data_IF_823484561158
#
_entry.id   IF_823484561158
#
_cell.length_a   1.000
_cell.length_b   1.000
_cell.length_c   1.000
_cell.angle_alpha   90.00
_cell.angle_beta   90.00
_cell.angle_gamma   90.00
#
_symmetry.space_group_name_H-M   'P 1'
#
loop_
_entity.id
_entity.type
_entity.pdbx_description
1 polymer ?
#
# COMPACT_ATOMS: atom_id res chain seq x y z
N UNK A 1 -42.95 -42.40 65.66
CA UNK A 1 -42.77 -42.74 64.26
C UNK A 1 -41.72 -43.52 64.55
N UNK A 2 -41.43 -44.59 63.45
CA UNK A 2 -40.32 -45.30 63.37
C UNK A 2 -39.06 -45.10 63.21
N UNK A 3 -37.83 -45.45 63.97
CA UNK A 3 -36.55 -45.15 63.11
C UNK A 3 -36.65 -45.34 61.73
N UNK A 4 -36.64 -46.48 61.60
CA UNK A 4 -36.75 -46.53 60.19
C UNK A 4 -37.45 -45.62 59.06
N UNK A 5 -38.09 -44.62 59.36
CA UNK A 5 -38.79 -43.25 58.42
C UNK A 5 -37.76 -42.51 58.66
N UNK A 6 -37.30 -42.71 60.09
CA UNK A 6 -36.53 -41.11 60.41
C UNK A 6 -35.31 -41.40 59.17
N UNK A 7 -34.93 -42.27 59.44
CA UNK A 7 -33.24 -42.91 58.19
C UNK A 7 -33.83 -43.32 56.98
N UNK A 8 -34.86 -43.32 56.30
CA UNK A 8 -35.46 -42.99 54.99
C UNK A 8 -35.30 -41.44 54.69
N UNK A 9 -36.05 -40.78 55.62
CA UNK A 9 -35.89 -39.40 55.27
C UNK A 9 -34.70 -38.86 55.26
N UNK A 10 -33.86 -39.15 56.25
CA UNK A 10 -32.41 -38.51 55.97
C UNK A 10 -31.48 -39.02 55.18
N UNK A 11 -32.01 -39.99 54.51
CA UNK A 11 -31.43 -40.85 53.32
C UNK A 11 -31.72 -39.96 51.86
N UNK A 12 -33.06 -39.76 52.05
CA UNK A 12 -33.74 -38.79 50.67
C UNK A 12 -33.19 -37.34 50.69
N UNK A 13 -33.51 -36.63 52.05
CA UNK A 13 -32.79 -35.66 51.89
C UNK A 13 -31.03 -35.41 51.75
N UNK A 14 -30.43 -36.59 52.53
CA UNK A 14 -29.01 -36.65 51.85
C UNK A 14 -28.75 -36.65 50.53
N UNK A 15 -28.83 -37.41 50.10
CA UNK A 15 -29.42 -37.85 48.16
C UNK A 15 -29.60 -36.32 47.64
N UNK A 16 -30.67 -35.94 48.24
CA UNK A 16 -31.18 -35.13 47.63
C UNK A 16 -30.43 -33.36 47.88
N UNK A 17 -29.52 -33.43 48.84
CA UNK A 17 -28.88 -32.29 49.03
C UNK A 17 -27.39 -32.44 47.98
N UNK A 18 -26.67 -34.02 47.80
CA UNK A 18 -26.15 -34.22 47.04
C UNK A 18 -26.01 -33.65 45.62
N UNK A 19 -27.28 -34.37 45.01
CA UNK A 19 -27.76 -33.75 43.84
C UNK A 19 -27.96 -32.44 43.51
N UNK A 20 -28.03 -31.60 44.78
CA UNK A 20 -28.59 -30.25 44.85
C UNK A 20 -26.90 -29.84 44.83
N UNK A 21 -26.35 -29.93 44.95
CA UNK A 21 -24.35 -30.00 45.41
C UNK A 21 -23.83 -30.26 43.66
N UNK A 22 -24.20 -31.26 42.92
CA UNK A 22 -23.60 -32.06 41.90
C UNK A 22 -24.10 -30.62 41.31
N UNK A 23 -25.57 -30.40 40.61
CA UNK A 23 -26.34 -29.52 40.10
C UNK A 23 -26.03 -28.62 40.48
N UNK A 24 -25.28 -27.24 41.08
CA UNK A 24 -24.57 -26.63 41.95
C UNK A 24 -23.17 -26.44 41.60
N UNK A 25 -22.88 -27.71 41.41
CA UNK A 25 -21.34 -27.61 40.86
C UNK A 25 -21.30 -27.77 38.91
N UNK A 26 -22.46 -28.05 38.65
CA UNK A 26 -22.43 -28.22 37.36
C UNK A 26 -22.29 -26.52 36.81
N UNK A 27 -22.86 -25.96 37.37
CA UNK A 27 -23.60 -24.55 36.99
C UNK A 27 -22.31 -23.38 36.68
N UNK A 28 -21.13 -23.65 37.27
CA UNK A 28 -19.94 -22.94 37.39
C UNK A 28 -18.62 -23.40 35.98
N UNK A 29 -18.68 -23.36 34.62
CA UNK A 29 -18.03 -23.76 33.97
C UNK A 29 -17.89 -23.11 32.50
N UNK A 30 -19.21 -22.18 32.41
CA UNK A 30 -19.09 -21.38 31.43
C UNK A 30 -17.61 -20.57 31.40
N UNK A 31 -16.90 -21.09 30.16
CA UNK A 31 -15.75 -20.37 29.57
C UNK A 31 -16.22 -19.06 29.00
N UNK A 32 -16.11 -17.78 29.80
CA UNK A 32 -16.60 -16.24 30.01
C UNK A 32 -16.09 -15.99 28.66
N UNK A 33 -16.73 -16.02 27.60
CA UNK A 33 -16.10 -15.59 26.20
C UNK A 33 -16.40 -14.63 25.72
N UNK A 34 -15.49 -13.37 25.37
CA UNK A 34 -15.70 -12.19 24.94
C UNK A 34 -15.41 -11.86 23.73
N UNK A 35 -15.79 -11.07 23.10
CA UNK A 35 -15.46 -10.27 21.55
C UNK A 35 -14.68 -9.14 21.74
N UNK A 36 -13.51 -9.54 20.69
CA UNK A 36 -12.38 -8.41 20.76
C UNK A 36 -12.67 -7.91 19.39
N UNK A 37 -12.94 -6.00 18.99
CA UNK A 37 -13.04 -5.39 18.00
C UNK A 37 -11.60 -4.64 18.08
N UNK A 38 -11.24 -4.88 16.56
CA UNK A 38 -9.94 -3.85 16.63
C UNK A 38 -10.29 -2.82 15.33
N UNK A 39 -9.80 -1.72 15.82
CA UNK A 39 -9.85 -0.77 14.60
C UNK A 39 -8.21 -0.49 13.75
N UNK A 40 -7.93 -1.02 13.10
CA UNK A 40 -6.68 -0.68 12.10
C UNK A 40 -6.74 0.29 11.10
N UNK A 41 -6.01 1.59 12.15
CA UNK A 41 -6.06 2.84 11.10
C UNK A 41 -3.86 2.83 10.46
N UNK A 42 -4.54 3.83 9.44
CA UNK A 42 -2.66 4.30 9.57
C UNK A 42 -2.24 5.41 10.19
N UNK A 43 -0.80 5.96 10.08
CA UNK A 43 -0.56 7.09 11.34
C UNK A 43 -1.31 7.81 11.00
N UNK A 44 -1.96 8.80 10.24
CA UNK A 44 -2.73 9.77 10.45
C UNK A 44 -4.58 9.32 10.98
N UNK A 45 -4.27 7.85 11.72
CA UNK A 45 -6.12 7.74 11.90
C UNK A 45 -6.68 7.56 10.95
N UNK A 46 -6.79 7.57 9.43
CA UNK A 46 -7.20 7.34 8.54
C UNK A 46 -7.00 5.31 8.75
N UNK A 47 -9.25 4.61 8.19
CA UNK A 47 -8.88 3.36 8.25
C UNK A 47 -7.89 2.44 7.22
N UNK A 48 -7.39 1.36 7.50
CA UNK A 48 -7.03 0.78 6.72
C UNK A 48 -7.86 -0.34 6.56
N UNK A 49 -7.97 -1.28 5.37
CA UNK A 49 -9.07 -2.17 4.81
C UNK A 49 -8.18 -2.90 3.93
N UNK A 50 -8.63 -4.12 4.30
CA UNK A 50 -8.12 -5.76 3.34
C UNK A 50 -6.94 -6.06 3.93
N UNK A 51 -6.81 -5.90 5.14
CA UNK A 51 -5.51 -5.90 5.98
C UNK A 51 -5.60 -7.22 6.58
N UNK A 52 -4.26 -8.48 6.69
CA UNK A 52 -4.53 -9.44 7.69
C UNK A 52 -4.11 -8.89 8.80
N UNK A 53 -5.26 -9.37 10.00
CA UNK A 53 -4.52 -9.33 11.35
C UNK A 53 -4.63 -10.57 12.38
N UNK A 54 -3.52 -10.73 12.46
CA UNK A 54 -3.43 -11.99 13.03
C UNK A 54 -3.53 -11.76 14.30
N UNK A 55 -4.43 -12.86 15.20
CA UNK A 55 -4.32 -12.72 16.64
C UNK A 55 -3.55 -14.18 17.36
N UNK A 56 -3.06 -13.83 18.07
CA UNK A 56 -2.25 -15.08 19.29
C UNK A 56 -2.44 -14.98 19.97
N UNK A 57 -2.82 -16.24 20.91
CA UNK A 57 -2.00 -16.54 22.50
C UNK A 57 -0.76 -17.56 22.24
N UNK A 58 -1.23 -18.24 23.40
CA UNK A 58 -0.30 -19.36 23.89
C UNK A 58 -0.96 -20.72 23.20
N UNK A 59 -2.30 -21.03 22.99
CA UNK A 59 -3.05 -21.69 22.60
C UNK A 59 -4.12 -21.71 21.22
N UNK A 60 -4.03 -20.67 20.72
CA UNK A 60 -4.88 -19.76 19.60
C UNK A 60 -4.04 -19.09 18.84
N UNK A 61 -4.33 -19.30 17.76
CA UNK A 61 -4.09 -18.56 16.22
C UNK A 61 -5.20 -18.41 15.60
N UNK A 62 -5.79 -17.34 15.30
CA UNK A 62 -7.10 -16.66 14.55
C UNK A 62 -6.16 -15.69 13.47
N UNK A 63 -6.94 -15.49 11.76
CA UNK A 63 -6.60 -14.50 11.11
C UNK A 63 -7.77 -14.15 10.41
N UNK A 64 -7.93 -12.66 10.34
CA UNK A 64 -9.36 -11.69 9.99
C UNK A 64 -8.36 -11.02 8.91
N UNK A 65 -9.45 -10.45 7.71
CA UNK A 65 -9.01 -9.10 6.81
C UNK A 65 -9.87 -8.05 7.40
N UNK A 66 -9.29 -7.07 7.68
CA UNK A 66 -10.41 -5.70 8.29
C UNK A 66 -10.87 -5.60 6.97
N UNK A 67 -12.26 -5.02 7.14
CA UNK A 67 -13.21 -4.49 6.66
C UNK A 67 -12.79 -3.04 5.91
N UNK A 68 -13.42 -2.76 4.67
CA UNK A 68 -12.58 -1.24 4.40
C UNK A 68 -12.97 0.00 5.30
N UNK A 69 -14.13 0.06 6.53
CA UNK A 69 -14.16 0.79 7.43
C UNK A 69 -12.64 0.41 8.27
N UNK A 70 -11.83 -0.30 8.07
CA UNK A 70 -10.65 -0.73 8.68
C UNK A 70 -10.75 -1.52 10.12
N UNK A 71 -12.13 -2.61 10.27
CA UNK A 71 -12.24 -3.25 11.70
C UNK A 71 -12.33 -4.68 11.46
N UNK A 72 -11.64 -5.02 12.43
CA UNK A 72 -11.57 -6.76 12.41
C UNK A 72 -12.18 -7.00 14.26
N UNK A 73 -12.87 -8.09 13.57
CA UNK A 73 -13.99 -8.52 15.14
C UNK A 73 -13.30 -10.25 15.31
N UNK A 74 -12.67 -10.25 16.17
CA UNK A 74 -12.46 -12.10 17.11
C UNK A 74 -13.84 -12.42 18.08
N UNK A 75 -14.35 -13.41 17.83
CA UNK A 75 -15.66 -13.64 18.30
C UNK A 75 -15.07 -14.59 19.24
N UNK A 76 -15.75 -14.46 20.84
CA UNK A 76 -15.86 -15.84 21.48
C UNK A 76 -14.05 -15.93 22.10
N UNK A 77 -13.79 -15.02 22.93
CA UNK A 77 -12.06 -15.24 23.14
C UNK A 77 -12.23 -15.79 24.55
N UNK A 78 -11.49 -16.05 25.41
CA UNK A 78 -11.18 -16.37 26.58
C UNK A 78 -10.72 -15.29 27.36
N UNK A 79 -10.80 -14.83 28.32
CA UNK A 79 -10.20 -13.71 29.01
C UNK A 79 -8.51 -14.44 29.35
N UNK A 80 -7.20 -13.41 28.66
CA UNK A 80 -6.43 -13.38 28.02
C UNK A 80 -5.76 -12.97 27.54
N UNK A 81 -3.85 -12.45 27.71
CA UNK A 81 -3.54 -11.92 26.98
C UNK A 81 -3.79 -12.34 25.08
N UNK A 82 -3.26 -11.39 24.48
CA UNK A 82 -3.56 -11.45 22.80
C UNK A 82 -2.12 -10.93 22.17
N UNK A 83 -1.35 -11.46 21.59
CA UNK A 83 -0.90 -10.55 20.27
C UNK A 83 -1.63 -9.79 19.02
N UNK A 84 -1.40 -9.26 18.83
CA UNK A 84 -1.73 -8.52 17.84
C UNK A 84 -0.85 -8.05 16.55
N UNK A 85 -0.90 -8.88 15.27
CA UNK A 85 0.24 -8.33 14.35
C UNK A 85 -0.62 -8.26 13.24
N UNK A 86 -0.51 -7.02 12.08
CA UNK A 86 -0.76 -6.97 10.97
C UNK A 86 0.52 -6.72 10.48
N UNK A 87 0.07 -7.68 9.01
CA UNK A 87 1.53 -7.36 8.04
C UNK A 87 0.60 -6.82 6.68
N UNK A 88 1.46 -5.58 5.93
CA UNK A 88 1.19 -5.48 4.69
C UNK A 88 2.76 -5.64 3.84
N UNK A 89 2.26 -6.39 2.81
CA UNK A 89 3.50 -6.96 1.33
C UNK A 89 4.44 -7.46 2.56
N UNK A 90 3.75 -8.42 2.78
CA UNK A 90 4.81 -9.84 3.93
C UNK A 90 5.47 -8.16 4.84
N UNK A 91 5.46 -7.55 5.13
CA UNK A 91 6.63 -6.41 6.39
C UNK A 91 5.28 -6.10 7.56
N UNK A 92 5.69 -6.81 8.83
CA UNK A 92 5.09 -6.43 10.31
C UNK A 92 4.78 -5.19 10.39
N UNK A 93 4.01 -4.45 10.27
CA UNK A 93 3.77 -2.83 10.01
C UNK A 93 2.96 -3.16 11.63
N UNK A 94 2.59 -3.48 12.19
CA UNK A 94 1.95 -3.73 13.64
C UNK A 94 2.47 -4.85 14.51
N UNK A 95 2.80 -5.31 15.67
CA UNK A 95 2.87 -5.76 16.82
C UNK A 95 2.92 -5.37 17.93
N UNK A 96 1.46 -5.69 18.81
CA UNK A 96 0.90 -5.24 19.71
C UNK A 96 0.53 -6.49 20.98
N UNK A 97 0.49 -6.11 22.19
CA UNK A 97 -0.56 -6.85 22.86
C UNK A 97 -1.92 -6.03 23.60
N UNK A 98 -2.78 -6.86 23.71
CA UNK A 98 -4.18 -6.56 24.01
C UNK A 98 -4.53 -7.71 24.42
N UNK A 99 -5.01 -7.28 25.91
CA UNK A 99 -6.17 -7.87 27.16
C UNK A 99 -7.43 -8.04 27.20
N UNK A 100 -7.87 -9.21 27.11
CA UNK A 100 -9.45 -9.35 26.71
C UNK A 100 -9.84 -10.26 28.16
N UNK A 101 -11.13 -9.72 28.40
CA UNK A 101 -11.91 -8.41 27.91
C UNK A 101 -11.53 -6.92 27.77
N UNK A 102 -11.52 -6.49 26.69
CA UNK A 102 -11.17 -5.09 26.52
C UNK A 102 -12.41 -4.35 26.15
N UNK A 103 -12.71 -3.37 27.12
CA UNK A 103 -14.10 -2.51 26.66
C UNK A 103 -13.53 -1.55 25.26
N UNK A 104 -14.90 -1.76 24.75
CA UNK A 104 -14.70 -0.74 23.51
C UNK A 104 -14.18 -1.57 22.65
N UNK A 105 -13.47 -0.23 21.53
CA UNK A 105 -13.25 -0.44 20.53
C UNK A 105 -11.18 -0.15 20.24
N UNK A 106 -10.43 -0.85 20.27
CA UNK A 106 -9.20 -1.48 20.35
C UNK A 106 -8.89 -0.70 19.54
N UNK A 107 -7.92 0.46 18.91
CA UNK A 107 -7.19 0.92 17.94
C UNK A 107 -5.80 0.25 17.73
N UNK A 108 -5.60 -0.08 16.90
CA UNK A 108 -4.24 -0.90 16.27
C UNK A 108 -3.81 0.28 15.06
N UNK A 109 -2.67 0.77 15.39
CA UNK A 109 -1.90 1.81 14.63
C UNK A 109 -1.00 1.18 13.51
N UNK A 110 -0.92 1.21 12.46
CA UNK A 110 -0.17 0.69 11.54
C UNK A 110 1.48 1.61 11.48
N UNK A 111 2.26 1.20 11.11
CA UNK A 111 3.59 1.31 10.84
C UNK A 111 3.87 1.84 9.11
N UNK A 112 2.41 2.45 8.55
CA UNK A 112 2.04 2.98 7.27
C UNK A 112 1.94 4.38 7.17
N UNK A 113 2.18 4.66 5.82
CA UNK A 113 1.38 6.20 5.87
C UNK A 113 1.19 6.45 4.03
N UNK A 114 0.98 7.42 3.37
CA UNK A 114 1.08 7.93 2.02
C UNK A 114 2.22 8.18 2.12
N UNK A 115 3.13 7.91 0.27
CA UNK A 115 4.12 8.67 -0.21
C UNK A 115 3.57 9.58 -1.16
N UNK A 116 3.56 10.84 -0.85
CA UNK A 116 3.07 11.44 -2.15
C UNK A 116 3.76 12.06 -2.94
N UNK A 117 3.87 12.18 -4.28
CA UNK A 117 5.27 12.53 -5.28
C UNK A 117 4.44 13.20 -6.05
N UNK A 118 5.39 14.54 -6.73
CA UNK A 118 5.10 15.36 -8.08
C UNK A 118 6.52 15.31 -8.65
N UNK A 119 5.91 15.09 -9.85
CA UNK A 119 7.57 14.48 -10.78
C UNK A 119 7.27 15.97 -11.65
N UNK A 120 8.74 16.86 -11.85
CA UNK A 120 8.11 17.96 -12.59
C UNK A 120 9.59 17.96 -13.61
N UNK A 121 9.23 18.14 -15.12
CA UNK A 121 10.39 18.43 -15.98
C UNK A 121 11.07 19.62 -15.39
N UNK A 122 12.26 20.25 -16.31
CA UNK A 122 13.56 20.40 -15.97
C UNK A 122 12.83 22.23 -16.08
N UNK A 123 11.86 22.20 -16.49
CA UNK A 123 10.59 23.90 -16.58
C UNK A 123 10.21 24.01 -15.56
N UNK A 124 9.67 22.78 -14.56
CA UNK A 124 8.92 23.00 -13.68
C UNK A 124 7.53 22.77 -13.72
N UNK A 125 6.96 21.93 -14.72
CA UNK A 125 5.92 21.46 -15.84
C UNK A 125 5.31 20.04 -14.86
N UNK A 126 4.36 19.53 -14.74
CA UNK A 126 4.31 18.56 -14.45
C UNK A 126 4.81 16.93 -15.69
N UNK A 127 5.43 16.32 -15.31
CA UNK A 127 6.07 15.01 -16.30
C UNK A 127 5.12 14.05 -16.47
N UNK A 128 3.84 14.08 -17.24
CA UNK A 128 3.04 13.57 -17.54
C UNK A 128 3.45 12.02 -17.78
N UNK A 129 2.87 10.36 -17.73
CA UNK A 129 2.90 9.09 -18.16
C UNK A 129 3.96 8.81 -17.68
N UNK A 130 5.33 9.11 -16.73
CA UNK A 130 6.29 8.81 -16.23
C UNK A 130 5.83 7.28 -15.16
N UNK A 131 6.78 6.41 -15.21
CA UNK A 131 6.83 5.64 -14.72
C UNK A 131 7.80 6.15 -13.49
N UNK A 132 7.54 5.71 -12.00
CA UNK A 132 7.79 6.23 -11.07
C UNK A 132 7.66 4.47 -9.95
N UNK A 133 8.97 4.04 -9.77
CA UNK A 133 8.96 3.16 -8.94
C UNK A 133 9.71 3.49 -7.34
N UNK A 134 9.25 2.86 -6.50
CA UNK A 134 9.49 2.93 -5.30
C UNK A 134 10.18 1.19 -4.45
N UNK A 135 11.46 1.37 -4.16
CA UNK A 135 12.23 0.19 -3.93
C UNK A 135 12.90 0.59 -2.81
N UNK A 136 11.78 -0.54 -1.42
CA UNK A 136 13.13 -0.91 0.20
C UNK A 136 14.25 -0.99 -0.51
N UNK A 137 15.52 -0.26 0.59
CA UNK A 137 16.92 -1.02 0.83
C UNK A 137 16.94 -2.73 1.18
N UNK A 138 15.68 -3.23 1.80
CA UNK A 138 15.91 -4.34 1.97
C UNK A 138 15.31 -5.20 0.59
N UNK A 139 14.84 -4.63 -0.19
CA UNK A 139 14.01 -5.25 -1.78
C UNK A 139 12.98 -5.87 -0.69
N UNK A 140 11.97 -5.95 -0.02
CA UNK A 140 10.74 -6.36 0.34
C UNK A 140 9.84 -5.55 -0.09
N UNK A 141 9.85 -4.50 -0.37
CA UNK A 141 8.62 -3.59 -1.03
C UNK A 141 9.12 -3.15 -1.95
N UNK A 142 8.27 -3.03 -3.52
CA UNK A 142 8.76 -2.88 -4.28
C UNK A 142 7.00 -2.48 -5.43
N UNK A 143 6.77 -1.17 -5.39
CA UNK A 143 5.73 -0.71 -6.01
C UNK A 143 5.94 0.19 -7.30
N UNK A 144 5.46 0.13 -7.89
CA UNK A 144 5.10 1.18 -9.34
C UNK A 144 4.01 1.79 -9.73
N UNK A 145 4.13 3.20 -10.07
CA UNK A 145 2.65 4.08 -10.45
C UNK A 145 3.19 4.64 -11.80
N UNK A 146 2.24 5.36 -12.20
CA UNK A 146 2.74 6.34 -13.43
C UNK A 146 1.57 7.72 -13.41
N UNK A 147 2.55 8.69 -13.51
CA UNK A 147 2.12 10.42 -13.33
C UNK A 147 0.92 10.01 -14.21
N UNK A 148 0.36 11.27 -13.11
CA UNK A 148 -0.90 11.80 -13.90
C UNK A 148 -0.97 13.01 -14.60
N UNK A 149 -1.49 13.86 -15.12
CA UNK A 149 -1.21 15.01 -15.72
C UNK A 149 -0.53 15.97 -15.86
N UNK A 150 -0.55 16.56 -14.50
CA UNK A 150 -0.19 17.46 -13.45
C UNK A 150 1.40 16.75 -12.54
N UNK A 151 1.83 15.17 -13.29
CA UNK A 151 3.04 15.11 -12.51
C UNK A 151 2.88 14.34 -10.99
N UNK A 152 1.89 13.69 -10.51
CA UNK A 152 1.05 13.78 -9.58
C UNK A 152 1.29 12.26 -9.48
N UNK A 153 1.56 11.34 -8.43
CA UNK A 153 1.52 10.04 -7.96
C UNK A 153 1.31 10.06 -6.18
N UNK A 154 0.72 9.03 -5.95
CA UNK A 154 0.65 8.34 -4.41
C UNK A 154 0.28 6.94 -4.09
N UNK A 155 1.76 6.52 -3.39
CA UNK A 155 1.96 4.98 -2.60
C UNK A 155 0.90 5.50 -1.53
N UNK A 156 -0.08 4.89 -1.36
CA UNK A 156 -0.94 4.49 -0.20
C UNK A 156 -0.03 3.31 0.55
N UNK A 157 -0.61 3.64 2.31
CA UNK A 157 -0.32 2.16 3.08
C UNK A 157 1.47 1.71 2.55
N UNK A 158 2.16 2.80 2.55
CA UNK A 158 3.47 2.12 2.38
C UNK A 158 4.05 2.35 3.53
N UNK A 159 4.60 1.01 3.76
CA UNK A 159 5.49 0.74 5.25
C UNK A 159 6.66 1.80 5.47
N UNK A 160 6.72 2.23 6.71
CA UNK A 160 7.78 3.17 7.23
C UNK A 160 8.84 2.83 6.96
N UNK A 161 9.86 4.12 6.46
CA UNK A 161 11.68 3.12 6.46
C UNK A 161 11.98 2.80 8.15
N UNK A 162 11.40 3.63 8.93
CA UNK A 162 11.80 3.19 10.79
C UNK A 162 11.73 1.99 10.62
N UNK A 163 11.07 1.37 9.89
CA UNK A 163 10.83 -0.40 10.26
C UNK A 163 12.03 -1.05 9.55
N UNK A 164 12.68 -1.88 10.55
CA UNK A 164 14.43 -2.42 10.39
C UNK A 164 13.47 -3.53 8.76
N UNK A 165 12.94 -4.34 8.66
CA UNK A 165 12.55 -5.08 7.67
C UNK A 165 12.62 -3.91 6.23
N UNK A 166 12.43 -3.04 6.02
CA UNK A 166 12.00 -2.33 4.83
C UNK A 166 13.48 -0.95 5.04
N UNK A 167 13.60 -0.17 5.56
CA UNK A 167 14.85 1.00 5.64
C UNK A 167 14.51 1.76 4.70
N UNK A 168 15.28 2.80 4.20
CA UNK A 168 14.85 3.56 3.05
C UNK A 168 14.34 3.23 1.75
N UNK A 169 13.53 4.11 1.16
CA UNK A 169 13.56 3.65 -0.59
C UNK A 169 14.54 4.00 -1.16
N UNK A 170 14.82 3.85 -2.39
CA UNK A 170 15.06 3.87 -3.60
C UNK A 170 13.93 4.59 -4.39
N UNK A 171 13.56 5.54 -4.94
CA UNK A 171 12.52 6.16 -5.72
C UNK A 171 13.00 6.40 -7.06
N UNK A 172 12.98 5.74 -8.14
CA UNK A 172 13.27 5.58 -9.45
C UNK A 172 12.25 6.55 -10.69
N UNK A 173 12.81 7.11 -11.06
CA UNK A 173 12.15 7.76 -12.58
C UNK A 173 12.33 7.37 -13.74
N UNK A 174 11.53 6.86 -14.60
CA UNK A 174 11.42 6.09 -15.80
C UNK A 174 10.69 6.45 -17.33
N UNK A 175 11.25 6.68 -18.41
CA UNK A 175 10.47 7.13 -19.37
C UNK A 175 10.71 6.12 -20.39
N UNK A 176 10.14 5.07 -20.28
CA UNK A 176 9.98 3.96 -21.17
C UNK A 176 11.17 2.75 -20.67
N UNK A 177 12.38 2.19 -21.02
CA UNK A 177 13.21 1.64 -20.62
C UNK A 177 13.97 2.21 -19.62
N UNK A 178 13.70 3.57 -20.20
CA UNK A 178 15.49 4.85 -19.23
C UNK A 178 14.98 5.27 -18.12
N UNK A 179 15.86 5.24 -17.17
CA UNK A 179 16.08 5.59 -15.73
C UNK A 179 16.68 7.06 -15.84
N UNK A 180 15.68 7.64 -15.30
CA UNK A 180 16.12 9.83 -15.59
C UNK A 180 16.59 10.11 -14.69
N UNK A 181 15.80 9.43 -13.70
CA UNK A 181 16.39 9.83 -12.01
C UNK A 181 16.13 8.86 -11.41
N UNK A 182 17.22 8.67 -10.24
CA UNK A 182 17.06 7.81 -8.92
C UNK A 182 17.36 8.82 -7.54
N UNK A 183 16.69 8.73 -6.52
CA UNK A 183 16.87 9.45 -5.41
C UNK A 183 16.37 8.40 -3.97
N UNK A 184 17.35 8.83 -3.23
CA UNK A 184 17.07 7.92 -2.17
C UNK A 184 16.08 8.91 -0.82
N UNK A 185 15.16 8.25 -0.52
CA UNK A 185 14.22 8.92 0.59
C UNK A 185 14.05 8.15 1.63
N UNK A 186 14.06 8.81 2.80
CA UNK A 186 13.44 7.88 4.27
C UNK A 186 12.23 8.23 4.22
N UNK A 187 11.10 7.15 3.74
CA UNK A 187 9.53 7.25 3.93
C UNK A 187 9.55 7.82 5.59
N UNK A 188 8.86 8.85 6.24
CA UNK A 188 8.59 8.91 7.27
C UNK A 188 6.79 9.30 6.99
N UNK A 189 5.73 9.09 8.45
CA UNK A 189 4.85 10.53 8.05
C UNK A 189 5.21 11.88 8.06
N UNK A 190 4.43 11.76 6.60
CA UNK A 190 4.87 13.08 6.26
C UNK A 190 3.93 13.75 5.70
N UNK A 191 3.10 15.28 6.17
CA UNK A 191 2.09 15.57 5.25
C UNK A 191 2.68 16.54 4.23
N UNK A 192 3.84 16.19 3.77
CA UNK A 192 4.32 16.91 2.02
C UNK A 192 4.26 16.16 1.48
N UNK A 193 3.88 16.83 -0.10
CA UNK A 193 4.47 16.24 -1.31
C UNK A 193 5.92 15.80 -1.51
N UNK A 194 6.49 14.86 -1.53
CA UNK A 194 7.84 15.04 -2.40
C UNK A 194 8.14 15.63 -4.09
N UNK A 195 8.56 16.73 -4.08
CA UNK A 195 8.94 17.17 -5.46
C UNK A 195 10.34 16.59 -6.20
N UNK A 196 9.70 15.95 -6.90
CA UNK A 196 11.47 15.17 -7.81
C UNK A 196 11.09 15.95 -9.37
N UNK A 197 12.33 16.76 -9.56
CA UNK A 197 13.18 17.32 -11.23
C UNK A 197 13.23 16.58 -11.83
N UNK A 198 12.47 15.97 -12.72
CA UNK A 198 13.62 15.22 -13.33
C UNK A 198 13.61 15.91 -15.08
N UNK A 199 15.40 15.10 -15.38
CA UNK A 199 15.63 16.16 -16.64
C UNK A 199 15.41 15.71 -17.85
N UNK A 200 14.15 15.87 -17.88
CA UNK A 200 12.93 15.82 -19.16
C UNK A 200 12.68 17.72 -19.94
N UNK A 201 12.20 17.50 -21.05
CA UNK A 201 12.37 18.23 -22.05
C UNK A 201 11.24 18.18 -22.93
N UNK A 202 10.79 19.62 -23.41
CA UNK A 202 9.93 19.43 -24.23
C UNK A 202 10.67 19.60 -25.45
N UNK A 203 10.37 18.84 -26.82
CA UNK A 203 11.13 19.44 -27.96
C UNK A 203 10.10 19.56 -29.11
N UNK A 204 10.55 20.76 -29.59
CA UNK A 204 9.92 21.26 -31.08
C UNK A 204 10.74 20.89 -32.10
N UNK A 205 9.57 20.49 -33.34
CA UNK A 205 10.14 20.58 -34.81
C UNK A 205 9.58 21.27 -35.06
N UNK A 206 10.30 21.80 -36.33
CA UNK A 206 9.75 22.75 -37.92
C UNK A 206 10.25 21.71 -38.58
N UNK A 207 9.27 21.22 -40.00
CA UNK A 207 9.88 20.06 -40.51
C UNK A 207 9.33 21.33 -41.84
N UNK A 208 10.76 21.40 -42.72
CA UNK A 208 10.51 22.32 -44.06
C UNK A 208 10.83 21.62 -44.86
N UNK A 209 10.38 22.11 -46.36
CA UNK A 209 10.90 21.77 -47.86
C UNK A 209 12.13 22.48 -48.26
N UNK A 210 12.91 22.61 -49.13
CA UNK A 210 14.07 23.02 -49.74
C UNK A 210 13.78 24.69 -49.78
N UNK A 211 12.75 24.98 -49.82
CA UNK A 211 11.91 26.44 -50.37
C UNK A 211 11.36 27.26 -49.03
N UNK A 212 11.22 26.71 -47.77
CA UNK A 212 11.44 27.02 -46.63
C UNK A 212 9.73 26.63 -46.80
N UNK A 213 8.88 25.98 -46.93
CA UNK A 213 7.42 25.48 -46.61
C UNK A 213 6.95 25.00 -46.14
N UNK A 214 6.11 24.61 -44.69
CA UNK A 214 5.44 23.93 -44.05
C UNK A 214 5.41 22.27 -44.95
N UNK A 215 6.17 21.07 -44.32
CA UNK A 215 5.94 19.73 -44.64
C UNK A 215 4.92 19.36 -44.04
N UNK A 216 4.00 18.66 -44.40
CA UNK A 216 2.64 17.77 -43.47
C UNK A 216 2.78 16.67 -44.12
N UNK A 217 2.09 15.52 -43.28
CA UNK A 217 2.37 14.16 -42.58
C UNK A 217 3.36 13.35 -43.35
N UNK A 218 4.54 14.08 -42.68
CA UNK A 218 5.55 13.58 -42.35
C UNK A 218 5.52 12.47 -40.86
N UNK A 219 5.83 11.33 -40.57
CA UNK A 219 5.83 11.20 -39.64
C UNK A 219 7.41 11.01 -39.19
N UNK A 220 7.67 11.65 -37.83
CA UNK A 220 8.82 11.75 -36.95
C UNK A 220 8.99 11.33 -36.25
N UNK A 221 9.96 10.53 -36.05
CA UNK A 221 10.32 9.38 -35.33
C UNK A 221 11.79 10.35 -34.47
N UNK A 222 12.04 9.99 -32.57
CA UNK A 222 13.09 10.41 -32.47
C UNK A 222 13.24 9.07 -31.09
N UNK A 223 14.79 8.87 -31.35
CA UNK A 223 15.01 7.67 -30.35
C UNK A 223 17.02 7.72 -29.85
N UNK A 224 16.58 7.23 -28.93
CA UNK A 224 17.78 7.12 -27.87
C UNK A 224 18.24 5.69 -27.08
N UNK A 225 18.82 5.63 -26.33
CA UNK A 225 19.42 4.57 -25.53
C UNK A 225 17.89 4.73 -24.57
N UNK A 226 16.86 3.16 -25.06
CA UNK A 226 16.00 2.69 -24.11
C UNK A 226 14.52 3.51 -24.38
N UNK A 227 14.70 4.80 -25.09
CA UNK A 227 13.35 5.59 -25.57
C UNK A 227 13.34 5.78 -27.15
N UNK A 228 12.04 5.80 -27.60
CA UNK A 228 11.71 6.22 -28.79
C UNK A 228 10.18 7.47 -28.72
N UNK A 229 9.93 7.95 -29.88
CA UNK A 229 8.83 8.83 -29.84
C UNK A 229 8.30 9.36 -31.06
N UNK A 230 7.39 9.10 -31.37
CA UNK A 230 7.14 9.23 -32.54
C UNK A 230 5.94 9.80 -32.79
N UNK A 231 5.65 11.16 -33.70
CA UNK A 231 4.51 12.04 -33.77
C UNK A 231 4.19 12.38 -35.41
N UNK A 232 3.21 12.32 -35.86
CA UNK A 232 3.14 12.93 -37.25
C UNK A 232 3.22 14.20 -37.10
N UNK A 233 3.66 14.60 -38.45
CA UNK A 233 3.69 16.41 -38.29
C UNK A 233 2.94 16.94 -39.06
N UNK A 234 2.21 18.03 -38.51
CA UNK A 234 1.15 19.01 -38.80
C UNK A 234 1.32 20.48 -38.94
N UNK A 235 1.35 21.06 -39.57
CA UNK A 235 1.10 22.54 -40.33
C UNK A 235 3.10 22.77 -40.00
N UNK A 236 3.72 21.72 -40.80
CA UNK A 236 5.16 21.81 -40.55
C UNK A 236 5.51 21.86 -39.02
N UNK A 237 4.81 21.16 -38.14
CA UNK A 237 5.30 21.05 -36.91
C UNK A 237 4.87 19.90 -36.03
N UNK A 238 5.78 19.95 -35.06
CA UNK A 238 5.64 18.67 -34.22
C UNK A 238 6.14 18.78 -33.26
N UNK A 239 5.50 18.59 -32.04
CA UNK A 239 6.32 18.38 -30.71
C UNK A 239 6.51 16.39 -29.53
N UNK A 240 7.62 16.72 -28.69
CA UNK A 240 7.75 15.49 -28.04
C UNK A 240 7.63 16.16 -26.64
N UNK A 241 6.68 15.57 -25.56
CA UNK A 241 6.83 16.35 -24.50
C UNK A 241 7.78 15.17 -23.06
N UNK A 242 8.12 15.42 -22.48
CA UNK A 242 8.98 14.19 -21.66
C UNK A 242 9.73 13.53 -21.63
N UNK A 243 10.57 14.07 -22.92
CA UNK A 243 11.83 13.87 -23.40
C UNK A 243 13.49 13.98 -22.79
N UNK A 244 13.88 12.79 -22.11
CA UNK A 244 14.82 13.00 -21.49
C UNK A 244 16.02 13.40 -22.20
N UNK A 245 16.58 14.14 -21.35
CA UNK A 245 18.01 15.16 -21.89
C UNK A 245 19.27 14.42 -22.66
N UNK A 246 19.78 14.36 -23.71
CA UNK A 246 20.78 13.58 -24.00
C UNK A 246 22.29 13.24 -22.78
N UNK A 247 22.11 14.43 -22.15
CA UNK A 247 23.17 13.55 -20.65
C UNK A 247 22.57 12.82 -20.16
N UNK A 248 21.25 11.88 -19.85
CA UNK A 248 21.01 10.29 -19.49
C UNK A 248 21.03 9.58 -20.63
N UNK A 249 20.34 10.05 -21.76
CA UNK A 249 20.15 9.07 -22.84
C UNK A 249 20.94 8.31 -24.29
N UNK A 250 21.98 10.25 -23.94
CA UNK A 250 23.15 10.17 -25.29
C UNK A 250 22.16 10.85 -26.11
N UNK A 251 22.83 10.94 -27.46
CA UNK A 251 22.19 11.49 -28.74
C UNK A 251 21.23 10.51 -29.16
N UNK A 252 20.55 11.72 -29.61
CA UNK A 252 18.71 11.26 -30.72
C UNK A 252 19.40 11.02 -32.07
N UNK A 253 19.07 9.60 -32.14
CA UNK A 253 18.78 9.95 -34.24
C UNK A 253 17.59 10.26 -34.47
N UNK A 254 17.10 10.83 -35.15
CA UNK A 254 16.28 11.69 -35.83
C UNK A 254 15.71 11.24 -37.54
N UNK A 255 14.31 10.64 -37.22
CA UNK A 255 14.16 9.80 -38.92
C UNK A 255 12.55 10.81 -38.96
N UNK A 256 12.43 11.17 -40.28
CA UNK A 256 11.38 11.71 -41.19
C UNK A 256 11.29 11.00 -42.23
N UNK A 257 9.93 10.49 -42.21
CA UNK A 257 9.58 9.70 -43.10
C UNK A 257 8.26 9.99 -43.87
N UNK A 258 8.26 9.93 -45.32
CA UNK A 258 6.87 10.13 -45.63
C UNK A 258 6.60 9.49 -47.00
N UNK A 259 5.50 9.07 -46.47
CA UNK A 259 5.12 7.89 -48.14
C UNK A 259 4.13 8.60 -48.69
N UNK A 260 4.34 8.52 -50.07
CA UNK A 260 3.61 9.24 -50.99
C UNK A 260 2.85 7.55 -51.63
N UNK A 261 1.44 8.28 -52.02
CA UNK A 261 1.25 6.96 -52.59
C UNK A 261 1.40 6.85 -54.57
N UNK A 262 1.74 6.57 -54.98
CA UNK A 262 2.30 6.18 -56.35
C UNK A 262 0.88 6.10 -57.18
N UNK A 263 0.84 7.22 -57.54
CA UNK A 263 -0.41 7.03 -59.10
C UNK A 263 -0.29 6.02 -59.64
#
# INVERSE_FOLDING_TARGET
>A
MSRRAEMRALATFTIAAMLLTALFSIQLGYAQTTDLQLKVVDYNGNPVGNVEVVLTNSTLRRTFRSTSAGVATFRGLSPGEYNVQVSIDGVLVANETVRVPHEGERIVRLAVAVLALKVLDAEGRGAKGVTVQVRSSTGKIERSATTSDDGSLSFSNLPLSTLREVGSYNVTVRVMNATVLSVNVDHAPLNRTLELIAPLVRLGFEVLDLGGEPVNDVELRISASGVLFSSTVKDGKAAFSGVPTSSVVGSYQVVASKTYSGR
#
